data_IF_280852965644
#
_entry.id   IF_280852965644
#
_cell.length_a   1.000
_cell.length_b   1.000
_cell.length_c   1.000
_cell.angle_alpha   90.00
_cell.angle_beta   90.00
_cell.angle_gamma   90.00
#
_symmetry.space_group_name_H-M   'P 1'
#
loop_
_entity.id
_entity.type
_entity.pdbx_description
1 polymer ?
#
# COMPACT_ATOMS: atom_id res chain seq x y z
N UNK A 1 23.10 0.78 -11.33
CA UNK A 1 21.88 1.07 -10.08
C UNK A 1 21.25 2.26 -9.58
N UNK A 2 19.86 2.52 -10.20
CA UNK A 2 18.79 3.52 -9.66
C UNK A 2 18.36 3.08 -8.64
N UNK A 3 18.69 3.68 -7.08
CA UNK A 3 17.79 3.33 -5.91
C UNK A 3 16.55 4.49 -6.47
N UNK A 4 15.58 3.65 -5.77
CA UNK A 4 13.91 4.18 -5.22
C UNK A 4 13.72 4.40 -4.20
N UNK A 5 12.66 5.23 -3.58
CA UNK A 5 11.72 5.14 -2.42
C UNK A 5 10.71 5.16 -2.65
N UNK A 6 10.01 4.10 -2.07
CA UNK A 6 8.60 3.44 -1.93
C UNK A 6 8.17 4.28 -0.78
N UNK A 7 6.86 4.85 -1.07
CA UNK A 7 6.49 6.30 0.61
C UNK A 7 5.00 5.15 0.39
N UNK A 8 4.73 4.71 1.44
CA UNK A 8 3.21 4.33 2.00
C UNK A 8 2.82 5.31 3.07
N UNK A 9 1.51 6.13 2.73
CA UNK A 9 0.83 6.89 3.38
C UNK A 9 -0.57 6.39 4.30
N UNK A 10 -1.09 6.14 5.27
CA UNK A 10 -1.93 5.88 5.47
C UNK A 10 -3.14 6.99 6.00
N UNK A 11 -4.27 6.51 5.02
CA UNK A 11 -5.43 7.94 5.34
C UNK A 11 -6.39 7.28 5.74
N UNK A 12 -7.39 7.63 6.72
CA UNK A 12 -8.26 6.70 7.67
C UNK A 12 -9.57 8.09 7.52
N UNK A 13 -10.93 7.98 7.60
CA UNK A 13 -12.20 8.12 7.63
C UNK A 13 -11.87 8.78 8.93
N UNK A 14 -13.64 9.60 9.74
CA UNK A 14 -13.28 10.08 11.00
C UNK A 14 -13.66 8.61 11.53
N UNK A 15 -14.40 7.57 11.47
CA UNK A 15 -14.77 6.33 11.96
C UNK A 15 -13.81 5.35 12.03
N UNK A 16 -12.94 5.10 10.63
CA UNK A 16 -11.17 4.19 11.25
C UNK A 16 -10.51 5.35 12.03
N UNK A 17 -10.87 6.61 11.98
CA UNK A 17 -9.89 7.10 13.43
C UNK A 17 -10.08 7.25 14.33
N UNK A 18 -11.26 7.28 14.62
CA UNK A 18 -11.63 6.67 16.05
C UNK A 18 -11.78 5.80 16.89
N UNK A 19 -11.74 4.68 16.17
CA UNK A 19 -10.80 3.19 16.92
C UNK A 19 -9.85 2.90 16.81
N UNK A 20 -9.01 3.70 15.63
CA UNK A 20 -7.75 3.75 15.96
C UNK A 20 -7.02 4.67 17.23
N UNK A 21 -7.52 5.64 17.93
CA UNK A 21 -7.45 6.65 18.80
C UNK A 21 -7.58 5.97 20.14
N UNK A 22 -8.70 4.76 19.70
CA UNK A 22 -8.84 4.02 21.49
C UNK A 22 -7.69 3.35 21.74
N UNK A 23 -6.47 3.09 20.78
CA UNK A 23 -5.19 2.08 21.14
C UNK A 23 -4.15 3.15 21.30
N UNK A 24 -4.36 3.93 19.91
CA UNK A 24 -3.02 4.81 20.14
C UNK A 24 -3.04 6.07 20.94
N UNK A 25 -2.39 6.85 22.14
CA UNK A 25 -2.29 7.72 22.61
C UNK A 25 -1.99 8.58 22.51
N UNK A 26 -2.36 10.18 22.74
CA UNK A 26 -1.52 11.12 22.13
C UNK A 26 -0.17 11.38 22.05
N UNK A 27 0.47 10.39 23.84
CA UNK A 27 1.92 10.57 22.87
C UNK A 27 3.07 9.45 22.34
N UNK A 28 1.87 9.05 22.00
CA UNK A 28 2.52 8.02 20.78
C UNK A 28 2.31 6.48 21.18
N UNK A 29 2.21 6.10 22.62
CA UNK A 29 2.14 4.99 22.83
C UNK A 29 0.96 4.35 22.18
N UNK A 30 1.17 2.90 22.31
CA UNK A 30 -0.35 1.96 22.43
C UNK A 30 -0.37 1.63 23.86
N UNK A 31 -2.09 1.49 23.59
CA UNK A 31 -2.98 0.73 24.58
C UNK A 31 -3.42 -0.06 24.57
N UNK A 32 -3.29 -0.96 24.69
CA UNK A 32 -4.06 -2.60 24.05
C UNK A 32 -5.31 -2.71 25.51
N UNK A 33 -6.28 -2.40 24.62
CA UNK A 33 -7.80 -2.68 25.06
C UNK A 33 -7.71 -4.06 25.98
N UNK A 34 -8.31 -3.78 26.74
CA UNK A 34 -8.76 -5.13 27.64
C UNK A 34 -10.12 -6.27 26.82
N UNK A 35 -10.78 -5.02 26.30
CA UNK A 35 -11.82 -5.89 25.86
C UNK A 35 -11.81 -5.58 24.23
N UNK A 36 -12.57 -6.66 23.49
CA UNK A 36 -12.58 -6.60 21.78
C UNK A 36 -12.77 -5.44 21.17
N UNK A 37 -11.57 -4.73 20.75
CA UNK A 37 -12.20 -3.67 19.58
C UNK A 37 -11.92 -4.18 17.97
N UNK A 38 -12.86 -3.64 17.89
CA UNK A 38 -13.45 -4.18 16.15
C UNK A 38 -13.90 -2.40 15.43
N UNK A 39 -13.64 -2.20 14.23
CA UNK A 39 -13.81 -1.30 13.72
C UNK A 39 -15.44 -0.71 13.29
N UNK A 40 -16.46 0.00 13.51
CA UNK A 40 -17.30 0.08 13.14
C UNK A 40 -17.95 0.13 11.46
N UNK A 41 -19.07 -0.38 11.24
CA UNK A 41 -19.18 -0.35 9.97
C UNK A 41 -19.32 0.93 9.18
N UNK A 42 -18.30 0.99 7.75
CA UNK A 42 -18.70 2.19 6.99
C UNK A 42 -16.85 2.48 7.53
N UNK A 43 -16.16 2.24 8.46
CA UNK A 43 -14.53 2.62 8.43
C UNK A 43 -13.49 2.51 7.54
N UNK A 44 -13.25 3.35 6.69
CA UNK A 44 -12.35 3.28 5.09
C UNK A 44 -10.75 4.06 5.96
N UNK A 45 -10.10 2.57 5.17
CA UNK A 45 -8.82 2.87 5.45
C UNK A 45 -7.68 3.21 3.89
N UNK A 46 -7.62 3.76 3.24
CA UNK A 46 -6.74 3.93 2.20
C UNK A 46 -4.89 4.28 2.17
N UNK A 47 -4.50 3.25 1.48
CA UNK A 47 -2.87 3.58 1.74
C UNK A 47 -2.27 3.22 0.40
N UNK A 48 -2.28 4.73 -0.19
CA UNK A 48 -1.46 5.13 -1.50
C UNK A 48 0.02 4.94 -1.29
N UNK A 49 0.77 4.42 -2.28
CA UNK A 49 1.97 3.95 -2.77
C UNK A 49 2.68 4.83 -3.67
N UNK A 50 3.68 5.67 -2.92
CA UNK A 50 4.63 6.37 -4.14
C UNK A 50 5.56 6.31 -4.53
N UNK A 51 5.97 6.54 -5.80
CA UNK A 51 7.44 6.62 -6.06
C UNK A 51 8.25 7.64 -6.49
N UNK A 52 9.60 7.71 -6.60
CA UNK A 52 10.32 8.93 -6.56
C UNK A 52 11.09 8.79 -8.26
N UNK A 53 10.75 7.52 -8.40
CA UNK A 53 11.64 7.70 -10.02
C UNK A 53 10.85 8.04 -10.96
N UNK A 54 11.63 8.88 -11.92
CA UNK A 54 11.41 9.12 -13.08
C UNK A 54 10.83 8.50 -14.08
N UNK A 55 9.75 8.86 -15.18
CA UNK A 55 9.73 8.21 -16.62
C UNK A 55 10.73 7.49 -17.52
N UNK A 56 11.80 8.16 -17.11
CA UNK A 56 13.13 8.01 -17.96
C UNK A 56 13.31 6.97 -17.59
N UNK A 57 13.21 6.15 -15.86
CA UNK A 57 13.85 5.17 -15.82
C UNK A 57 12.54 3.98 -15.60
N UNK A 58 11.02 4.21 -15.33
CA UNK A 58 10.39 3.66 -15.14
C UNK A 58 9.12 4.29 -16.08
N UNK A 59 9.23 3.57 -17.41
CA UNK A 59 7.95 4.46 -18.46
C UNK A 59 6.68 4.30 -17.95
N UNK A 60 6.12 3.51 -17.15
CA UNK A 60 4.61 3.22 -16.37
C UNK A 60 4.39 4.75 -15.69
N UNK A 61 5.40 5.26 -14.68
CA UNK A 61 5.39 6.08 -14.27
C UNK A 61 5.20 7.41 -15.22
N UNK A 62 5.40 7.50 -16.83
CA UNK A 62 5.04 8.77 -17.20
C UNK A 62 3.48 9.33 -16.93
N UNK A 63 3.04 10.23 -17.11
CA UNK A 63 1.82 11.24 -16.93
C UNK A 63 0.77 10.31 -15.92
N UNK A 64 1.08 9.51 -14.53
CA UNK A 64 0.42 9.28 -13.31
C UNK A 64 0.55 10.37 -12.52
N UNK A 65 -0.62 10.62 -11.13
CA UNK A 65 -0.85 11.56 -10.38
C UNK A 65 0.41 11.66 -9.74
N UNK A 66 0.74 12.98 -9.89
CA UNK A 66 2.29 13.46 -8.75
C UNK A 66 1.94 14.50 -8.19
N UNK A 67 2.87 14.74 -6.79
CA UNK A 67 2.86 15.69 -6.03
C UNK A 67 4.29 16.21 -5.86
N UNK A 68 4.45 17.38 -5.28
CA UNK A 68 5.84 17.90 -5.15
C UNK A 68 5.50 17.96 -3.38
N UNK A 69 5.70 16.48 -2.65
CA UNK A 69 6.29 16.73 -1.36
C UNK A 69 6.92 16.98 -0.49
N UNK A 70 7.03 17.12 0.72
CA UNK A 70 8.07 17.12 1.91
C UNK A 70 8.19 15.84 2.37
N UNK A 71 9.16 14.85 2.01
CA UNK A 71 9.60 13.91 1.84
C UNK A 71 10.99 13.90 3.21
N UNK A 72 10.98 13.21 3.93
CA UNK A 72 12.32 12.57 4.33
C UNK A 72 12.89 11.99 3.50
N UNK A 73 13.98 11.82 3.17
CA UNK A 73 15.26 11.06 2.72
C UNK A 73 15.11 9.72 3.69
N UNK A 74 15.05 8.50 3.00
CA UNK A 74 14.88 7.33 3.86
C UNK A 74 16.45 7.20 4.28
N UNK A 75 16.74 8.07 5.61
CA UNK A 75 18.10 7.06 5.92
C UNK A 75 18.56 5.72 5.87
N UNK A 76 18.99 5.17 5.15
CA UNK A 76 19.39 3.82 5.38
C UNK A 76 20.75 4.53 6.29
N UNK A 77 20.15 3.94 8.04
CA UNK A 77 21.16 4.18 8.95
C UNK A 77 22.77 3.83 8.34
N UNK A 78 22.74 4.68 7.75
CA UNK A 78 23.97 4.48 7.05
C UNK A 78 25.61 5.04 8.42
N UNK A 79 25.37 3.71 8.73
CA UNK A 79 26.29 3.22 9.54
C UNK A 79 27.72 3.83 9.21
N UNK A 80 28.04 4.88 9.48
CA UNK A 80 29.76 5.46 8.83
C UNK A 80 30.51 4.20 9.53
N UNK A 81 31.13 3.80 8.74
CA UNK A 81 31.84 2.23 9.04
C UNK A 81 33.34 2.74 9.62
N UNK A 82 33.30 2.95 10.99
CA UNK A 82 34.31 3.30 11.81
C UNK A 82 35.34 1.63 11.58
N UNK A 83 36.33 2.14 10.84
CA UNK A 83 37.25 1.21 10.17
C UNK A 83 37.29 0.43 9.72
N UNK A 84 36.27 0.02 8.59
CA UNK A 84 35.76 -0.75 7.34
C UNK A 84 35.58 -2.06 7.59
N UNK A 85 34.73 -2.33 8.74
CA UNK A 85 33.54 -3.27 8.80
C UNK A 85 32.27 -3.00 8.43
N UNK A 86 32.03 -4.36 7.96
CA UNK A 86 30.37 -4.04 7.55
C UNK A 86 29.35 -3.72 8.82
N UNK A 87 28.75 -2.93 8.15
CA UNK A 87 27.46 -2.27 9.12
C UNK A 87 26.41 -3.54 9.57
N UNK A 88 26.95 -3.96 10.89
CA UNK A 88 25.66 -4.19 11.67
C UNK A 88 24.71 -3.85 11.80
N UNK A 89 23.50 -4.47 11.62
CA UNK A 89 22.19 -3.65 11.94
C UNK A 89 22.25 -2.81 13.23
N UNK A 90 22.19 -2.03 13.32
CA UNK A 90 21.66 -1.42 14.36
C UNK A 90 20.53 -1.73 15.05
N UNK A 91 20.64 -2.83 16.11
CA UNK A 91 19.30 -3.04 17.33
C UNK A 91 18.20 -2.11 16.87
N UNK A 92 17.01 -2.58 16.78
CA UNK A 92 16.14 -1.87 16.96
C UNK A 92 15.53 -0.79 18.05
N UNK A 93 16.94 -0.37 18.90
CA UNK A 93 16.20 0.21 19.78
C UNK A 93 17.04 1.70 19.60
N UNK A 94 17.77 1.90 18.51
CA UNK A 94 18.68 3.19 18.16
C UNK A 94 17.76 3.49 16.88
N UNK A 95 16.56 4.55 17.31
CA UNK A 95 16.51 5.51 16.43
C UNK A 95 16.81 5.88 15.10
N UNK A 96 17.18 5.83 14.17
CA UNK A 96 17.73 6.33 13.11
C UNK A 96 17.19 8.03 13.16
N UNK A 97 17.72 8.83 13.22
CA UNK A 97 17.77 10.17 12.88
C UNK A 97 16.61 10.05 11.67
N UNK A 98 15.46 10.49 11.81
CA UNK A 98 14.98 11.07 10.50
C UNK A 98 15.97 11.78 9.90
N UNK A 99 16.34 11.92 8.46
CA UNK A 99 17.19 13.21 7.68
C UNK A 99 16.52 14.08 7.28
N UNK A 100 16.64 15.39 7.42
CA UNK A 100 15.88 17.05 7.09
C UNK A 100 14.90 16.29 5.64
N UNK A 101 13.97 16.72 6.23
CA UNK A 101 12.51 17.07 4.96
C UNK A 101 13.18 17.57 3.57
N UNK A 102 13.36 17.02 2.64
CA UNK A 102 13.16 17.70 1.65
C UNK A 102 12.34 17.83 0.35
N UNK A 103 11.70 18.96 -0.06
CA UNK A 103 11.24 19.03 -1.06
C UNK A 103 11.41 18.05 -2.29
N UNK A 104 10.87 17.07 -2.67
CA UNK A 104 10.82 16.02 -3.55
C UNK A 104 9.19 15.57 -4.58
N UNK A 105 9.34 15.03 -5.85
CA UNK A 105 8.08 15.01 -6.48
C UNK A 105 8.26 13.47 -6.36
N UNK A 106 6.92 12.81 -5.68
CA UNK A 106 6.00 11.82 -5.80
C UNK A 106 5.22 11.35 -6.32
N UNK A 107 5.01 10.12 -6.89
CA UNK A 107 4.49 9.28 -7.84
C UNK A 107 3.62 8.62 -7.68
N UNK A 108 2.41 8.54 -7.65
CA UNK A 108 1.35 7.44 -7.19
C UNK A 108 1.66 6.31 -8.08
N UNK A 109 1.72 5.07 -7.37
CA UNK A 109 1.85 3.89 -8.53
C UNK A 109 0.86 2.94 -8.36
N UNK A 110 0.46 2.54 -7.06
CA UNK A 110 -0.82 2.23 -6.24
C UNK A 110 -1.32 2.24 -5.35
N UNK A 111 -2.98 2.20 -5.06
CA UNK A 111 -3.47 3.07 -3.96
C UNK A 111 -4.06 1.40 -3.55
N UNK A 112 -4.12 0.88 -1.92
CA UNK A 112 -5.01 0.14 -0.99
C UNK A 112 -5.84 0.44 -0.61
N UNK A 113 -7.00 0.29 -0.93
CA UNK A 113 -8.41 0.35 0.00
C UNK A 113 -8.81 -0.28 0.81
N UNK A 114 -8.91 -0.51 1.99
CA UNK A 114 -10.29 -1.27 3.01
C UNK A 114 -11.71 -0.84 3.36
N UNK A 115 -12.59 -1.30 3.34
CA UNK A 115 -14.06 -0.75 3.97
C UNK A 115 -14.57 -1.47 4.83
N UNK A 116 -14.77 -1.82 5.88
CA UNK A 116 -15.69 -2.04 6.60
C UNK A 116 -16.97 -2.44 6.16
N UNK A 117 -17.45 -3.61 6.11
CA UNK A 117 -19.07 -3.47 5.34
C UNK A 117 -19.03 -4.99 5.84
N UNK A 118 -20.87 -5.09 6.66
CA UNK A 118 -20.76 -6.54 7.22
C UNK A 118 -21.24 -7.20 6.47
N UNK A 119 -21.47 -6.99 4.65
CA UNK A 119 -22.21 -7.75 3.81
C UNK A 119 -20.91 -8.64 3.71
N UNK A 120 -19.93 -8.00 3.67
CA UNK A 120 -18.88 -9.22 3.15
C UNK A 120 -18.64 -10.00 4.66
N UNK A 121 -19.26 -11.15 4.49
CA UNK A 121 -19.46 -12.23 5.54
C UNK A 121 -18.26 -12.63 5.97
N UNK A 122 -17.31 -13.36 5.02
CA UNK A 122 -16.28 -13.77 5.42
C UNK A 122 -15.52 -13.31 6.89
N UNK A 123 -14.78 -12.04 6.10
CA UNK A 123 -14.19 -10.96 6.84
C UNK A 123 -14.86 -9.76 7.71
N UNK A 124 -15.65 -9.34 7.05
CA UNK A 124 -16.90 -7.99 7.26
C UNK A 124 -15.20 -6.91 6.68
N UNK A 125 -15.11 -7.10 5.65
CA UNK A 125 -14.29 -5.92 5.15
C UNK A 125 -14.11 -6.54 3.68
N UNK A 126 -14.13 -5.35 3.22
CA UNK A 126 -13.49 -5.06 1.11
C UNK A 126 -12.18 -4.55 0.82
N UNK A 127 -11.47 -5.17 0.36
CA UNK A 127 -10.44 -5.00 0.20
C UNK A 127 -10.20 -4.50 -1.54
N UNK A 128 -9.44 -3.66 -1.55
CA UNK A 128 -9.16 -3.24 -2.97
C UNK A 128 -7.82 -3.11 -3.32
N UNK A 129 -7.64 -2.86 -4.43
CA UNK A 129 -6.37 -2.28 -5.14
C UNK A 129 -6.92 -1.61 -6.94
N UNK A 130 -5.97 -0.47 -6.37
CA UNK A 130 -5.65 0.31 -7.72
C UNK A 130 -4.13 0.61 -8.00
N UNK A 131 -3.93 0.20 -9.52
CA UNK A 131 -2.48 0.44 -9.78
C UNK A 131 -2.18 1.48 -11.02
N UNK A 132 -1.00 1.43 -11.11
CA UNK A 132 -0.93 1.95 -12.63
C UNK A 132 -0.90 1.28 -13.77
N UNK A 133 -2.09 1.71 -14.69
CA UNK A 133 -2.41 0.98 -16.08
C UNK A 133 -1.14 1.02 -17.11
N UNK A 134 -0.13 0.45 -17.38
CA UNK A 134 0.75 -0.01 -18.27
C UNK A 134 0.53 0.13 -19.68
N UNK A 135 -0.65 -0.51 -19.59
CA UNK A 135 -1.82 -0.46 -21.10
C UNK A 135 -2.20 0.72 -21.62
N UNK A 136 -2.23 1.48 -21.02
CA UNK A 136 -2.96 3.07 -21.20
C UNK A 136 -1.62 3.77 -21.65
N UNK A 137 -2.44 4.71 -22.84
CA UNK A 137 -1.08 5.47 -23.27
C UNK A 137 -0.52 6.35 -22.29
N UNK A 138 0.65 7.14 -22.57
CA UNK A 138 0.82 8.08 -21.32
C UNK A 138 0.01 9.71 -21.47
N UNK A 139 0.08 9.74 -22.84
CA UNK A 139 -0.19 10.83 -22.69
C UNK A 139 -1.91 11.27 -22.99
N UNK A 140 -2.51 10.61 -21.88
CA UNK A 140 -3.63 10.88 -21.73
C UNK A 140 -4.12 12.54 -20.84
N UNK A 141 -5.24 13.02 -20.77
CA UNK A 141 -5.28 14.48 -20.56
C UNK A 141 -5.59 14.39 -19.30
N UNK A 142 -6.35 13.20 -18.23
CA UNK A 142 -6.52 13.02 -16.98
C UNK A 142 -5.33 12.08 -16.62
N UNK A 143 -4.20 12.96 -15.49
CA UNK A 143 -3.34 11.10 -14.80
C UNK A 143 -4.25 10.37 -14.80
N UNK A 144 -5.41 10.54 -14.01
CA UNK A 144 -6.00 9.59 -13.26
C UNK A 144 -7.01 8.43 -13.84
N UNK A 145 -6.87 9.15 -15.33
CA UNK A 145 -7.05 7.86 -16.21
C UNK A 145 -6.40 6.35 -16.67
N UNK A 146 -4.72 6.77 -15.96
CA UNK A 146 -3.61 5.82 -15.80
C UNK A 146 -3.99 4.92 -14.59
N UNK A 147 -5.08 5.32 -13.76
CA UNK A 147 -5.12 4.74 -12.51
C UNK A 147 -5.92 3.63 -12.55
N UNK A 148 -6.01 2.28 -12.51
CA UNK A 148 -7.15 1.45 -12.35
C UNK A 148 -7.09 0.29 -12.10
N UNK A 149 -8.50 -0.24 -11.29
CA UNK A 149 -9.06 -1.01 -10.22
C UNK A 149 -8.20 -2.59 -10.71
N UNK A 150 -7.77 -2.70 -10.40
CA UNK A 150 -6.63 -4.43 -10.27
C UNK A 150 -7.95 -5.38 -9.78
N UNK A 151 -8.47 -5.40 -8.62
CA UNK A 151 -8.74 -6.41 -7.74
C UNK A 151 -9.73 -5.87 -6.61
N UNK A 152 -11.15 -6.66 -6.33
CA UNK A 152 -11.63 -6.45 -5.64
C UNK A 152 -11.61 -7.63 -4.49
N UNK A 153 -11.35 -7.59 -3.31
CA UNK A 153 -12.03 -9.01 -2.50
C UNK A 153 -12.81 -8.57 -1.04
N UNK A 154 -13.54 -9.39 -1.29
CA UNK A 154 -14.75 -9.51 0.39
C UNK A 154 -14.63 -10.69 1.44
N UNK A 155 -13.61 -11.69 0.69
CA UNK A 155 -13.33 -12.70 1.74
C UNK A 155 -11.95 -13.41 1.14
N UNK A 156 -12.27 -14.90 1.16
CA UNK A 156 -10.69 -15.72 0.89
C UNK A 156 -11.51 -16.69 0.58
N UNK A 157 -11.08 -16.96 -0.93
CA UNK A 157 -11.21 -17.98 -1.71
C UNK A 157 -10.44 -19.21 -1.05
N UNK A 158 -11.05 -20.43 -0.93
CA UNK A 158 -10.14 -21.74 -0.90
C UNK A 158 -9.31 -21.91 -2.25
N UNK A 159 -8.76 -22.08 -2.46
CA UNK A 159 -7.89 -23.14 -3.79
C UNK A 159 -8.67 -24.46 -3.64
N UNK A 160 -8.76 -25.27 -4.94
CA UNK A 160 -9.30 -26.38 -5.54
C UNK A 160 -8.52 -27.31 -4.27
N UNK A 161 -9.41 -28.41 -3.79
CA UNK A 161 -8.76 -29.80 -3.07
C UNK A 161 -7.25 -30.13 -3.98
N UNK A 162 -6.52 -30.17 -2.99
CA UNK A 162 -5.04 -30.88 -3.41
C UNK A 162 -3.76 -29.13 -4.18
N UNK A 163 -4.45 -28.40 -3.75
CA UNK A 163 -3.68 -27.17 -4.43
C UNK A 163 -3.47 -26.38 -3.14
N UNK A 164 -2.67 -25.97 -2.91
CA UNK A 164 -1.66 -25.22 -1.86
C UNK A 164 -2.31 -23.21 -2.02
N UNK A 165 -2.39 -22.71 -3.05
CA UNK A 165 -2.78 -21.67 -3.75
C UNK A 165 -3.08 -21.75 -5.34
N UNK A 166 -3.78 -20.82 -5.56
CA UNK A 166 -4.07 -20.65 -6.63
C UNK A 166 -2.15 -20.04 -7.35
N UNK A 167 -2.13 -21.10 -8.46
CA UNK A 167 -0.72 -20.24 -9.40
C UNK A 167 -0.93 -19.80 -10.62
N UNK A 168 -1.99 -20.05 -10.90
CA UNK A 168 -2.01 -19.48 -12.50
C UNK A 168 -3.50 -18.82 -12.64
N UNK A 169 -3.52 -17.99 -13.52
CA UNK A 169 -5.11 -17.34 -14.39
C UNK A 169 -5.36 -18.71 -14.93
N UNK A 170 -5.25 -19.65 -15.56
CA UNK A 170 -5.86 -20.29 -16.17
C UNK A 170 -6.84 -21.45 -14.51
N UNK A 171 -6.24 -21.58 -13.77
CA UNK A 171 -7.02 -22.13 -12.26
C UNK A 171 -8.08 -21.19 -11.86
N UNK A 172 -7.84 -20.01 -11.72
CA UNK A 172 -8.86 -18.64 -11.77
C UNK A 172 -9.96 -19.22 -12.65
N UNK A 173 -9.68 -18.93 -14.15
CA UNK A 173 -10.84 -19.37 -15.36
C UNK A 173 -11.60 -20.27 -15.05
N UNK A 174 -11.16 -21.72 -14.69
CA UNK A 174 -11.36 -22.77 -14.59
C UNK A 174 -12.31 -23.25 -13.44
N UNK A 175 -12.05 -22.50 -12.00
CA UNK A 175 -12.59 -22.99 -11.12
C UNK A 175 -13.11 -21.48 -10.13
N UNK A 176 -13.20 -20.19 -10.99
CA UNK A 176 -13.67 -19.21 -10.59
C UNK A 176 -13.39 -18.87 -9.09
N UNK A 177 -13.35 -17.31 -9.20
CA UNK A 177 -13.53 -16.55 -7.22
C UNK A 177 -14.81 -16.40 -7.33
N UNK A 178 -15.07 -16.66 -6.11
CA UNK A 178 -16.72 -16.52 -5.36
C UNK A 178 -16.51 -15.30 -4.58
N UNK A 179 -15.40 -14.70 -3.97
CA UNK A 179 -14.80 -13.34 -2.90
C UNK A 179 -13.86 -12.39 -3.37
N UNK A 180 -13.70 -12.55 -4.70
CA UNK A 180 -13.05 -11.60 -5.30
C UNK A 180 -12.94 -11.88 -7.08
N UNK A 181 -13.11 -10.58 -7.39
CA UNK A 181 -13.07 -10.45 -8.49
C UNK A 181 -11.24 -9.21 -9.08
N UNK A 182 -10.64 -10.04 -9.95
CA UNK A 182 -9.38 -9.27 -10.36
C UNK A 182 -9.39 -9.47 -11.76
N UNK A 183 -9.18 -7.95 -12.73
CA UNK A 183 -9.15 -7.29 -13.70
C UNK A 183 -7.83 -7.59 -14.42
N UNK A 184 -7.98 -8.77 -14.99
CA UNK A 184 -6.22 -9.61 -15.21
C UNK A 184 -5.84 -8.43 -16.75
N UNK A 185 -6.58 -7.71 -17.29
CA UNK A 185 -6.05 -6.68 -18.44
C UNK A 185 -5.49 -5.41 -18.32
N UNK A 186 -5.89 -5.05 -16.79
CA UNK A 186 -5.03 -3.91 -16.27
C UNK A 186 -3.35 -4.22 -16.44
N UNK A 187 -2.99 -5.06 -16.20
CA UNK A 187 -1.49 -5.17 -15.53
C UNK A 187 -0.63 -5.83 -16.77
#
# INVERSE_FOLDING_TARGET
>A
DKQSTMWAVGFFNATAAYTLGTVWQADGTAKIPQDDVSFDEGAVIGKPLFNTLSPDVLPVMANLPSWNANISDPTFCSCTPANGKECTLIEESEQCPRSTTEWGDVTLLQFDFAVKDSRAKGTEWVFGTFVADGQRKADVADPWQRIALLGVMWGNDTPPEGQLAYNHPVDVKKNGFKQEVIFWDTV
#
